data_IF_167286104104
#
_entry.id   IF_167286104104
#
_cell.length_a   1.000
_cell.length_b   1.000
_cell.length_c   1.000
_cell.angle_alpha   90.00
_cell.angle_beta   90.00
_cell.angle_gamma   90.00
#
_symmetry.space_group_name_H-M   'P 1'
#
loop_
_entity.id
_entity.type
_entity.pdbx_description
1 polymer ?
#
# COMPACT_ATOMS: atom_id res chain seq x y z
N UNK A 1 11.55 9.15 2.33
CA UNK A 1 9.95 9.97 1.63
C UNK A 1 8.98 9.88 3.16
N UNK A 2 8.37 10.53 2.93
CA UNK A 2 7.01 10.70 4.03
C UNK A 2 5.47 9.80 3.61
N UNK A 3 5.94 9.21 2.45
CA UNK A 3 4.68 8.60 1.67
C UNK A 3 3.97 7.84 3.01
N UNK A 4 4.44 7.32 4.35
CA UNK A 4 3.54 6.71 5.16
C UNK A 4 2.47 7.64 5.78
N UNK A 5 2.40 8.86 5.37
CA UNK A 5 1.51 9.88 6.20
C UNK A 5 0.15 9.81 5.19
N UNK A 6 0.42 9.61 3.73
CA UNK A 6 -0.85 9.71 3.15
C UNK A 6 -1.36 8.06 3.12
N UNK A 7 -0.71 6.78 3.95
CA UNK A 7 -1.65 5.84 4.34
C UNK A 7 -1.91 5.83 5.42
N UNK A 8 -1.59 6.38 6.40
CA UNK A 8 -2.02 6.98 7.80
C UNK A 8 -3.11 7.60 7.81
N UNK A 9 -4.31 7.14 7.56
CA UNK A 9 -5.32 7.41 7.80
C UNK A 9 -6.55 6.40 7.73
N UNK A 10 -7.60 7.14 9.23
CA UNK A 10 -8.42 5.75 9.41
C UNK A 10 -9.14 5.28 8.84
N UNK A 11 -9.24 5.32 6.98
CA UNK A 11 -10.18 4.51 6.55
C UNK A 11 -9.47 3.36 5.84
N UNK A 12 -8.36 3.39 5.83
CA UNK A 12 -7.03 2.39 5.86
C UNK A 12 -6.96 1.64 6.91
N UNK A 13 -6.52 2.06 8.35
CA UNK A 13 -5.70 1.79 9.56
C UNK A 13 -6.65 1.21 10.17
N UNK A 14 -7.87 1.69 10.05
CA UNK A 14 -9.32 0.99 10.87
C UNK A 14 -8.93 -0.56 10.40
N UNK A 15 -9.08 -0.94 9.16
CA UNK A 15 -9.04 -2.21 8.39
C UNK A 15 -7.85 -2.93 8.70
N UNK A 16 -6.92 -2.72 9.19
CA UNK A 16 -5.38 -3.17 9.79
C UNK A 16 -5.32 -3.58 10.92
N UNK A 17 -4.50 -5.37 11.29
CA UNK A 17 -4.56 -5.67 12.63
C UNK A 17 -3.41 -4.72 13.38
N UNK A 18 -3.81 -5.16 14.75
CA UNK A 18 -2.62 -3.88 15.29
C UNK A 18 -1.34 -4.72 15.18
N UNK A 19 0.02 -3.73 15.42
CA UNK A 19 1.30 -4.47 15.56
C UNK A 19 1.88 -3.27 16.47
N UNK A 20 2.46 -4.08 18.01
CA UNK A 20 3.01 -3.00 19.17
C UNK A 20 2.17 -2.21 19.34
N UNK A 21 2.54 -0.61 19.11
CA UNK A 21 1.87 0.42 19.40
C UNK A 21 0.78 1.01 18.73
N UNK A 22 1.04 0.51 17.62
CA UNK A 22 0.43 0.85 16.17
C UNK A 22 -0.34 0.10 15.66
N UNK A 23 -0.84 0.21 13.98
CA UNK A 23 -1.33 -0.58 13.11
C UNK A 23 -0.33 -1.24 12.25
N UNK A 24 -0.77 -2.42 11.38
CA UNK A 24 0.40 -2.65 10.74
C UNK A 24 0.49 -2.63 9.22
N UNK A 25 0.93 -1.12 9.21
CA UNK A 25 1.65 -0.72 8.01
C UNK A 25 3.17 -0.67 8.01
N UNK A 26 3.99 -1.12 7.01
CA UNK A 26 4.83 -1.29 7.23
C UNK A 26 5.33 -0.59 5.55
N UNK A 27 6.48 -0.65 6.20
CA UNK A 27 7.34 0.61 4.81
C UNK A 27 8.44 -0.63 3.91
N UNK A 28 8.45 -1.75 4.23
CA UNK A 28 8.91 -2.67 3.78
C UNK A 28 8.23 -3.55 2.65
N UNK A 29 9.50 -4.16 1.37
CA UNK A 29 8.75 -5.46 1.15
C UNK A 29 8.37 -6.80 1.72
N UNK A 30 8.60 -6.97 3.23
CA UNK A 30 8.56 -8.05 4.10
C UNK A 30 8.36 -7.90 5.03
N UNK A 31 7.28 -8.59 5.71
CA UNK A 31 6.81 -8.38 7.05
C UNK A 31 7.69 -8.56 8.35
N UNK A 32 7.86 -8.07 9.54
CA UNK A 32 8.40 -8.48 10.29
C UNK A 32 8.08 -9.69 11.17
N UNK A 33 8.95 -10.73 11.32
CA UNK A 33 8.71 -11.83 11.42
C UNK A 33 7.81 -11.57 12.94
N UNK A 34 7.66 -10.46 14.21
CA UNK A 34 7.23 -11.06 15.10
C UNK A 34 5.73 -10.52 14.58
N UNK A 35 5.09 -10.16 13.53
CA UNK A 35 4.09 -10.03 13.30
C UNK A 35 3.34 -11.40 13.31
N UNK A 36 2.17 -10.92 14.04
CA UNK A 36 1.32 -12.47 14.07
C UNK A 36 -0.29 -12.63 13.54
N UNK A 37 -0.49 -10.81 12.88
CA UNK A 37 -1.63 -10.42 12.28
C UNK A 37 -2.12 -10.83 11.10
N UNK A 38 -3.05 -10.54 10.51
CA UNK A 38 -3.64 -11.18 8.89
C UNK A 38 -3.67 -10.00 7.97
N UNK A 39 -4.44 -8.51 8.61
CA UNK A 39 -4.84 -7.67 8.37
C UNK A 39 -3.59 -6.70 7.87
N UNK A 40 -2.69 -6.31 6.81
CA UNK A 40 -1.70 -5.57 6.65
C UNK A 40 -1.56 -5.20 5.52
N UNK A 41 -0.48 -3.86 5.22
CA UNK A 41 -0.51 -3.31 4.32
C UNK A 41 1.40 -2.62 4.84
N UNK A 42 2.14 -3.65 3.40
CA UNK A 42 2.74 -3.32 3.30
C UNK A 42 3.50 -2.20 1.96
N UNK A 43 3.97 -1.21 1.71
CA UNK A 43 4.30 -0.44 0.42
C UNK A 43 5.95 -0.06 0.61
N UNK A 44 6.31 -0.30 -0.52
CA UNK A 44 7.79 0.26 -1.12
C UNK A 44 7.65 0.38 -2.17
N UNK A 45 9.10 1.70 -2.72
CA UNK A 45 9.20 2.06 -4.25
C UNK A 45 9.70 1.20 -4.85
N UNK A 46 9.15 1.25 -6.34
CA UNK A 46 9.43 -0.08 -6.55
C UNK A 46 10.69 0.56 -7.80
N UNK A 47 9.94 2.03 -8.72
CA UNK A 47 11.03 2.75 -9.49
C UNK A 47 10.80 4.46 -9.20
N UNK A 48 12.27 4.91 -10.01
CA UNK A 48 11.71 6.07 -9.76
C UNK A 48 12.63 6.97 -10.86
N UNK A 49 11.84 7.42 -11.49
CA UNK A 49 12.18 8.54 -13.03
C UNK A 49 12.41 10.40 -12.15
N UNK A 50 13.94 10.67 -12.78
CA UNK A 50 13.82 12.03 -12.57
C UNK A 50 14.24 12.68 -14.15
N UNK A 51 13.25 13.07 -14.58
CA UNK A 51 13.37 14.05 -15.96
C UNK A 51 13.97 15.48 -16.14
N UNK A 52 14.40 15.62 -14.87
CA UNK A 52 14.89 17.00 -14.60
C UNK A 52 14.43 17.79 -14.29
N UNK A 53 14.34 19.25 -14.39
CA UNK A 53 13.74 19.88 -13.70
C UNK A 53 12.09 20.07 -13.93
N UNK A 54 11.66 19.12 -14.84
CA UNK A 54 10.05 19.61 -15.01
C UNK A 54 9.35 18.38 -14.92
N UNK A 55 9.98 17.21 -14.81
CA UNK A 55 8.81 16.09 -14.09
C UNK A 55 10.09 15.07 -13.53
N UNK A 56 9.45 14.55 -12.36
CA UNK A 56 9.75 13.25 -11.72
C UNK A 56 8.42 12.46 -11.54
N UNK A 57 9.10 10.92 -11.24
CA UNK A 57 7.93 10.00 -11.73
C UNK A 57 8.54 9.04 -10.44
N UNK A 58 7.63 9.06 -9.73
CA UNK A 58 7.88 7.71 -8.23
C UNK A 58 6.98 6.46 -8.40
N UNK A 59 7.25 5.25 -8.39
CA UNK A 59 6.10 4.08 -8.31
C UNK A 59 6.33 3.49 -7.35
N UNK A 60 5.00 2.97 -6.76
CA UNK A 60 5.07 2.27 -5.29
C UNK A 60 4.05 1.13 -5.64
N UNK A 61 4.60 0.01 -5.51
CA UNK A 61 3.71 -1.39 -4.52
C UNK A 61 3.28 -1.26 -3.10
N UNK A 62 1.68 -1.11 -3.22
CA UNK A 62 1.10 -1.35 -2.09
C UNK A 62 0.45 -2.88 -1.76
N UNK A 63 1.15 -3.34 -1.22
CA UNK A 63 0.33 -5.12 -0.60
C UNK A 63 -0.40 -4.82 -0.05
N UNK A 64 -1.79 -5.72 -0.09
CA UNK A 64 -3.09 -5.31 0.86
C UNK A 64 -3.13 -7.12 1.54
N UNK A 65 -3.03 -7.26 2.48
CA UNK A 65 -2.78 -8.46 2.82
C UNK A 65 -3.92 -8.46 3.96
N UNK A 66 -4.92 -9.99 3.68
CA UNK A 66 -5.43 -10.56 4.76
C UNK A 66 -5.80 -12.03 4.37
N UNK A 67 -6.71 -12.89 5.38
CA UNK A 67 -6.48 -14.10 5.53
C UNK A 67 -7.99 -14.42 4.33
N UNK A 68 -8.50 -13.59 4.05
CA UNK A 68 -9.82 -13.79 2.55
C UNK A 68 -9.27 -12.70 1.76
N UNK A 69 -10.08 -13.17 0.46
CA UNK A 69 -9.73 -12.88 -0.96
C UNK A 69 -10.36 -11.42 -0.41
N UNK A 70 -12.00 -11.59 0.42
CA UNK A 70 -13.04 -10.31 0.29
C UNK A 70 -12.37 -9.10 1.32
N UNK A 71 -11.58 -9.80 2.31
CA UNK A 71 -10.88 -8.79 3.25
C UNK A 71 -9.62 -8.00 2.19
N UNK A 72 -9.37 -8.83 1.58
CA UNK A 72 -7.32 -7.81 0.90
C UNK A 72 -7.96 -6.94 0.40
N UNK A 73 -9.27 -7.38 -0.48
CA UNK A 73 -9.99 -6.49 -1.52
C UNK A 73 -10.45 -4.84 -0.91
N UNK A 74 -11.32 -5.45 0.55
CA UNK A 74 -11.93 -4.46 0.69
C UNK A 74 -10.69 -3.40 1.34
N UNK A 75 -9.60 -3.73 1.56
CA UNK A 75 -8.11 -2.70 2.26
C UNK A 75 -7.75 -2.22 0.66
N UNK A 76 -7.83 -2.79 -0.05
CA UNK A 76 -7.19 -2.53 -1.55
C UNK A 76 -8.03 -0.96 -1.93
N UNK A 77 -9.41 -1.54 -1.87
CA UNK A 77 -10.08 -0.51 -2.29
C UNK A 77 -10.02 0.46 -1.22
N UNK A 78 -10.05 0.58 -0.28
CA UNK A 78 -10.14 1.98 0.77
C UNK A 78 -8.44 2.54 0.67
N UNK A 79 -7.33 1.79 0.39
CA UNK A 79 -6.21 2.36 -0.35
C UNK A 79 -6.68 3.36 -1.46
N UNK A 80 -7.10 2.26 -2.65
CA UNK A 80 -7.74 2.71 -3.67
C UNK A 80 -8.16 4.39 -3.46
N UNK A 81 -9.16 4.32 -3.04
CA UNK A 81 -10.08 5.56 -2.93
C UNK A 81 -9.45 6.76 -1.95
N UNK A 82 -8.91 6.39 -0.98
CA UNK A 82 -7.77 7.34 -0.56
C UNK A 82 -7.00 8.42 -1.01
N UNK A 83 -6.24 7.21 -2.44
CA UNK A 83 -5.10 7.94 -3.12
C UNK A 83 -5.29 8.48 -4.66
N UNK A 84 -6.13 7.58 -5.11
CA UNK A 84 -6.56 7.61 -6.41
C UNK A 84 -6.81 9.28 -6.55
N UNK A 85 -6.09 9.89 -7.82
CA UNK A 85 -6.22 11.59 -7.86
C UNK A 85 -6.13 12.16 -7.14
N UNK A 86 -5.69 11.95 -5.94
CA UNK A 86 -5.09 13.01 -4.83
C UNK A 86 -3.78 13.18 -5.41
N UNK A 87 -3.17 14.46 -4.03
CA UNK A 87 -2.22 15.16 -4.37
C UNK A 87 -1.74 15.09 -3.00
N UNK A 88 -0.07 14.58 -2.97
CA UNK A 88 0.98 14.74 -2.42
C UNK A 88 2.34 15.00 -1.95
N UNK A 89 2.40 16.28 -1.25
CA UNK A 89 3.07 17.43 -1.47
C UNK A 89 2.83 18.13 -2.87
N UNK A 90 3.86 17.97 -3.80
CA UNK A 90 3.73 18.77 -5.23
C UNK A 90 3.94 17.40 -6.23
N UNK A 91 3.31 16.22 -5.90
CA UNK A 91 3.25 15.41 -6.43
C UNK A 91 1.45 14.89 -6.56
N UNK A 92 0.88 14.49 -8.19
CA UNK A 92 -0.36 14.10 -8.09
C UNK A 92 -0.16 12.28 -8.70
N UNK A 93 -1.20 11.75 -7.57
CA UNK A 93 -1.27 10.21 -7.43
C UNK A 93 -1.98 9.51 -8.59
N UNK A 94 -2.12 8.62 -9.12
CA UNK A 94 -2.60 7.90 -9.92
C UNK A 94 -2.91 6.02 -9.72
N UNK A 95 -3.93 5.95 -9.12
CA UNK A 95 -4.00 4.68 -8.66
C UNK A 95 -4.22 3.53 -9.46
N UNK A 96 -3.58 2.06 -9.48
CA UNK A 96 -3.85 0.78 -10.16
C UNK A 96 -4.28 -0.15 -9.08
N UNK A 97 -5.06 -1.08 -8.89
CA UNK A 97 -5.16 -2.25 -8.44
C UNK A 97 -5.37 -3.49 -9.18
N UNK A 98 -4.14 -4.25 -8.62
CA UNK A 98 -3.88 -5.37 -9.50
C UNK A 98 -4.77 -6.32 -9.48
N UNK A 99 -4.42 -7.55 -10.38
CA UNK A 99 -5.66 -8.89 -10.00
C UNK A 99 -5.00 -9.58 -8.56
N UNK A 100 -5.94 -10.34 -7.80
CA UNK A 100 -5.24 -10.65 -6.10
C UNK A 100 -4.41 -11.99 -7.04
N UNK A 101 -3.47 -11.94 -6.06
CA UNK A 101 -2.29 -12.78 -5.76
C UNK A 101 -2.96 -13.93 -4.08
N UNK A 102 -3.08 -15.04 -5.49
CA UNK A 102 -3.78 -16.10 -4.40
C UNK A 102 -2.34 -16.59 -2.82
N UNK A 103 -2.74 -17.28 -1.98
CA UNK A 103 -1.46 -17.65 -1.11
C UNK A 103 -1.10 -18.64 -1.77
N UNK A 104 0.52 -19.08 -1.49
CA UNK A 104 1.57 -20.12 -2.16
C UNK A 104 0.84 -20.92 -1.33
N UNK A 105 0.77 -20.90 0.13
CA UNK A 105 0.46 -22.37 0.79
C UNK A 105 -1.10 -22.19 1.84
N UNK A 106 -0.86 -22.46 2.18
CA UNK A 106 -2.51 -22.98 3.96
C UNK A 106 -2.44 -21.55 4.43
N UNK A 107 -0.74 -21.05 4.76
CA UNK A 107 -0.26 -20.71 6.30
C UNK A 107 -0.20 -19.02 5.57
N UNK A 108 -0.10 -19.21 4.20
CA UNK A 108 0.37 -17.32 3.48
C UNK A 108 -1.27 -16.86 3.22
N UNK A 109 -0.75 -15.45 3.18
CA UNK A 109 -2.21 -14.67 3.02
C UNK A 109 -2.65 -14.27 1.54
N UNK A 110 -3.94 -14.11 1.32
CA UNK A 110 -3.88 -13.53 -0.24
C UNK A 110 -3.60 -11.88 0.26
N UNK A 111 -3.06 -11.56 -1.46
CA UNK A 111 -2.72 -10.24 -1.76
C UNK A 111 -3.65 -9.64 -2.51
N UNK A 112 -3.28 -8.21 -2.53
CA UNK A 112 -4.56 -7.54 -3.91
C UNK A 112 -3.07 -6.55 -3.64
N UNK A 113 -2.28 -6.17 -4.83
CA UNK A 113 -1.09 -5.43 -5.01
C UNK A 113 -1.82 -3.91 -5.35
N UNK A 114 -1.51 -2.58 -4.91
CA UNK A 114 -2.15 -1.45 -5.42
C UNK A 114 -0.63 -0.56 -6.18
N UNK A 115 -0.64 -0.64 -7.11
CA UNK A 115 0.59 0.08 -7.89
C UNK A 115 -0.17 1.55 -7.76
N UNK A 116 0.97 2.32 -7.54
CA UNK A 116 0.29 4.05 -7.51
C UNK A 116 1.88 4.85 -8.03
N UNK A 117 1.47 5.59 -8.40
CA UNK A 117 2.30 6.48 -9.40
C UNK A 117 2.17 8.04 -8.92
N UNK A 118 3.29 8.05 -8.65
CA UNK A 118 3.42 10.12 -7.85
C UNK A 118 4.03 10.74 -9.13
N UNK A 119 3.63 11.27 -9.44
CA UNK A 119 3.76 12.41 -10.91
C UNK A 119 4.41 13.77 -10.06
N UNK A 120 5.15 14.42 -11.02
CA UNK A 120 4.79 15.69 -10.52
C UNK A 120 4.06 16.90 -11.43
N UNK A 121 3.81 17.60 -10.97
CA UNK A 121 2.65 18.29 -11.78
C UNK A 121 3.25 19.69 -12.86
#
# INVERSE_FOLDING_TARGET
MLFRSALNVVGITGLLDDYKTGKALFSESVMPEDFTGQKSVNYYMISSFDGGLEYSEYRYSISCRAATQGEALTIASAVFDALNRSSYGDYYIVCSVNPVIPPADDTDNFNVPVEIILKTR
#
